data_IF_873814492443
#
_entry.id   IF_873814492443
#
_cell.length_a   1.000
_cell.length_b   1.000
_cell.length_c   1.000
_cell.angle_alpha   90.00
_cell.angle_beta   90.00
_cell.angle_gamma   90.00
#
_symmetry.space_group_name_H-M   'P 1'
#
loop_
_entity.id
_entity.type
_entity.pdbx_description
1 polymer ?
#
# COMPACT_ATOMS: atom_id res chain seq x y z
N UNK A 1 -12.79 0.48 -2.68
CA UNK A 1 -12.46 1.71 -3.40
C UNK A 1 -11.45 1.04 -4.72
N UNK A 2 -12.05 1.26 -5.78
CA UNK A 2 -10.72 0.45 -7.00
C UNK A 2 -10.70 1.90 -7.14
N UNK A 3 -9.86 1.68 -7.95
CA UNK A 3 -9.01 2.88 -8.75
C UNK A 3 -10.01 3.03 -10.09
N UNK A 4 -10.02 4.04 -10.83
CA UNK A 4 -11.21 4.36 -11.92
C UNK A 4 -10.48 3.04 -12.84
N UNK A 5 -9.14 2.88 -13.41
CA UNK A 5 -8.03 2.47 -14.31
C UNK A 5 -7.20 1.14 -13.64
N UNK A 6 -7.55 0.22 -14.33
CA UNK A 6 -6.81 -1.01 -14.01
C UNK A 6 -5.50 -0.67 -14.07
N UNK A 7 -4.37 -0.94 -13.36
CA UNK A 7 -2.82 -0.28 -13.72
C UNK A 7 -2.18 -2.19 -14.08
N UNK A 8 -1.03 -2.06 -14.85
CA UNK A 8 -0.34 -3.00 -14.87
C UNK A 8 0.23 -3.65 -13.63
N UNK A 9 0.79 -4.99 -13.80
CA UNK A 9 0.39 -5.46 -12.53
C UNK A 9 1.51 -6.61 -12.76
N UNK A 10 2.63 -6.91 -11.72
CA UNK A 10 3.49 -7.71 -11.82
C UNK A 10 3.55 -8.70 -10.55
N UNK A 11 2.67 -9.33 -9.97
CA UNK A 11 2.56 -9.69 -8.72
C UNK A 11 2.93 -11.02 -8.58
N UNK A 12 3.37 -10.65 -7.27
CA UNK A 12 4.85 -11.57 -6.73
C UNK A 12 4.33 -11.42 -4.64
N UNK A 13 4.65 -12.78 -4.50
CA UNK A 13 4.31 -12.98 -2.70
C UNK A 13 5.67 -12.20 -1.87
N UNK A 14 5.51 -11.14 -1.59
CA UNK A 14 6.94 -10.72 -0.98
C UNK A 14 7.38 -10.96 0.01
N UNK A 15 6.82 -11.92 0.74
CA UNK A 15 6.69 -12.88 2.46
C UNK A 15 6.64 -12.20 3.23
N UNK A 16 7.73 -10.40 3.52
CA UNK A 16 7.20 -9.72 4.36
C UNK A 16 7.17 -8.62 4.01
N UNK A 17 5.90 -7.80 4.04
CA UNK A 17 5.77 -6.64 3.92
C UNK A 17 6.23 -5.31 5.49
N UNK A 18 6.93 -4.32 4.58
CA UNK A 18 7.39 -3.37 6.14
C UNK A 18 6.49 -2.02 6.13
N UNK A 19 6.39 -1.21 6.85
CA UNK A 19 5.75 0.46 7.31
C UNK A 19 6.37 0.80 6.21
N UNK A 20 5.40 1.68 5.48
CA UNK A 20 5.42 2.31 4.43
C UNK A 20 5.60 1.75 2.47
N UNK A 21 5.05 0.22 2.91
CA UNK A 21 4.99 -0.07 1.44
C UNK A 21 3.87 -0.07 0.78
N UNK A 22 4.09 0.60 -0.40
CA UNK A 22 3.15 1.09 -1.45
C UNK A 22 3.05 -0.01 -2.41
N UNK A 23 1.72 -1.02 -2.25
CA UNK A 23 1.70 -2.12 -3.17
C UNK A 23 0.02 -2.27 -3.60
N UNK A 24 -0.33 -2.62 -4.92
CA UNK A 24 -1.06 -2.85 -5.46
C UNK A 24 -1.58 -4.42 -5.71
N UNK A 25 -2.76 -4.57 -4.79
CA UNK A 25 -3.70 -5.71 -4.96
C UNK A 25 -4.61 -6.08 -5.93
N UNK A 26 -4.66 -7.17 -6.63
CA UNK A 26 -5.19 -7.17 -7.89
C UNK A 26 -4.69 -6.40 -9.05
N UNK A 27 -5.50 -5.43 -10.14
CA UNK A 27 -5.17 -4.52 -11.03
C UNK A 27 -5.51 -3.35 -10.36
N UNK A 28 -6.11 -2.82 -9.56
CA UNK A 28 -6.64 -1.82 -9.01
C UNK A 28 -6.86 -1.47 -7.84
N UNK A 29 -6.17 -2.10 -6.37
CA UNK A 29 -6.68 -1.54 -4.94
C UNK A 29 -5.42 -1.42 -4.44
N UNK A 30 -4.75 0.20 -4.56
CA UNK A 30 -3.85 0.31 -3.58
C UNK A 30 -3.93 -0.44 -2.24
N UNK A 31 -2.75 -0.39 -1.41
CA UNK A 31 -2.75 -1.25 -0.15
C UNK A 31 -1.52 -0.10 0.13
N UNK A 32 -1.41 0.40 1.31
CA UNK A 32 -0.49 1.18 2.22
C UNK A 32 -0.34 0.17 2.89
N UNK A 33 0.80 -0.38 3.64
CA UNK A 33 0.62 -0.82 4.77
C UNK A 33 1.78 -0.36 6.15
N UNK A 34 0.77 0.05 6.98
CA UNK A 34 1.51 0.96 8.42
C UNK A 34 2.12 -0.31 9.54
N UNK A 35 2.14 -0.87 9.15
CA UNK A 35 2.98 -2.09 10.60
C UNK A 35 3.79 -2.55 9.20
N UNK A 36 4.24 -3.81 10.25
CA UNK A 36 5.86 -4.80 9.55
C UNK A 36 4.85 -6.21 10.15
N UNK A 37 4.36 -7.16 8.77
CA UNK A 37 4.09 -8.65 9.12
C UNK A 37 4.35 -9.53 7.85
N UNK A 38 3.99 -10.56 8.01
CA UNK A 38 4.27 -11.61 7.11
C UNK A 38 3.22 -11.71 6.38
N UNK A 39 3.05 -11.73 5.14
CA UNK A 39 2.10 -12.37 3.91
C UNK A 39 2.17 -13.34 2.82
N UNK A 40 1.28 -14.03 2.44
CA UNK A 40 1.59 -15.32 1.38
C UNK A 40 0.91 -14.24 0.36
N UNK A 41 -0.08 -13.52 0.05
CA UNK A 41 -0.76 -12.40 -0.97
C UNK A 41 0.08 -12.30 -1.47
N UNK A 42 -0.15 -12.24 -3.19
CA UNK A 42 0.75 -11.49 -3.89
C UNK A 42 -0.10 -10.09 -4.05
N UNK A 43 1.25 -9.25 -4.31
CA UNK A 43 1.36 -7.77 -5.14
C UNK A 43 1.92 -7.52 -5.96
N UNK A 44 1.53 -6.28 -6.38
CA UNK A 44 2.97 -5.89 -7.20
C UNK A 44 3.35 -4.37 -6.54
N UNK A 45 4.52 -4.36 -6.52
CA UNK A 45 5.36 -3.23 -5.69
C UNK A 45 5.04 -1.72 -6.39
N UNK A 46 4.75 -1.19 -5.94
CA UNK A 46 4.16 0.42 -6.69
C UNK A 46 5.82 1.63 -5.87
N UNK A 47 5.75 1.04 -4.72
CA UNK A 47 7.21 2.00 -3.41
C UNK A 47 6.97 1.94 -2.32
N UNK A 48 7.96 2.89 -2.20
CA UNK A 48 7.98 2.61 -0.57
C UNK A 48 7.71 4.60 -0.12
N UNK A 49 7.15 4.49 1.21
CA UNK A 49 7.01 6.03 2.22
C UNK A 49 8.75 6.56 2.29
N UNK A 50 8.90 7.58 1.86
CA UNK A 50 10.24 7.97 2.09
C UNK A 50 10.59 8.12 4.04
N UNK A 51 9.31 9.00 4.67
CA UNK A 51 9.29 8.70 6.15
C UNK A 51 8.10 8.28 6.67
N UNK A 52 7.66 7.00 6.82
CA UNK A 52 6.84 6.55 7.55
C UNK A 52 6.52 6.79 8.84
N UNK A 53 7.15 7.54 9.55
CA UNK A 53 7.27 8.32 10.48
C UNK A 53 5.45 8.82 11.27
N UNK A 54 5.05 8.39 12.01
CA UNK A 54 3.40 8.44 12.36
C UNK A 54 2.75 7.89 11.67
N UNK A 55 2.66 6.94 10.80
CA UNK A 55 1.91 6.72 9.43
C UNK A 55 0.70 5.80 10.88
N UNK A 56 1.33 4.56 11.20
CA UNK A 56 0.45 3.87 12.75
C UNK A 56 -0.62 4.81 13.50
N UNK A 57 -0.30 5.49 13.94
CA UNK A 57 -0.88 6.66 14.66
C UNK A 57 -1.62 7.68 14.15
N UNK A 58 -1.54 8.11 12.55
CA UNK A 58 -2.44 8.50 12.03
C UNK A 58 -3.41 7.74 11.35
N UNK A 59 -3.16 6.57 11.00
CA UNK A 59 -4.17 5.63 10.57
C UNK A 59 -4.92 5.34 12.02
N UNK A 60 -4.49 4.60 12.99
CA UNK A 60 -5.59 4.60 13.65
C UNK A 60 -6.30 3.39 13.73
N UNK A 61 -7.85 3.58 14.30
CA UNK A 61 -8.94 2.75 13.82
C UNK A 61 -9.75 3.79 13.10
N UNK A 62 -9.56 4.68 12.23
CA UNK A 62 -10.68 6.13 12.22
C UNK A 62 -10.90 5.80 10.77
N UNK A 63 -11.77 6.27 9.96
CA UNK A 63 -11.92 6.46 8.66
C UNK A 63 -10.76 7.68 8.10
N UNK A 64 -9.94 7.40 7.32
CA UNK A 64 -8.93 7.83 6.52
C UNK A 64 -9.01 8.44 5.58
N UNK A 65 -8.92 9.61 4.88
CA UNK A 65 -8.90 10.36 3.24
C UNK A 65 -7.18 10.59 2.91
N UNK A 66 -7.15 9.43 1.66
CA UNK A 66 -6.13 9.69 0.79
C UNK A 66 -5.80 10.69 -0.38
N UNK A 67 -5.44 11.03 -0.40
CA UNK A 67 -5.23 11.91 -1.72
C UNK A 67 -3.26 11.98 -2.39
N UNK A 68 -3.96 11.54 -3.83
CA UNK A 68 -2.46 11.37 -4.69
C UNK A 68 -2.68 12.98 -5.61
N UNK A 69 -1.82 13.32 -5.17
CA UNK A 69 -1.15 14.87 -6.00
C UNK A 69 0.37 14.75 -6.89
N UNK A 70 0.23 14.98 -8.12
CA UNK A 70 1.93 15.06 -8.83
C UNK A 70 2.58 16.35 -8.68
N UNK A 71 3.17 16.74 -8.25
CA UNK A 71 4.03 17.49 -7.91
C UNK A 71 4.70 18.69 -9.47
#
# INVERSE_FOLDING_TARGET
>A
MSLPTSLPTAAAAPGTLRVGDLMLYGSSTLVLFYETFRSSYAYTRIGTIDDPSGLADALGRGTVTVRFERR
#
